data_IF_272978874933
#
_entry.id   IF_272978874933
#
_cell.length_a   1.000
_cell.length_b   1.000
_cell.length_c   1.000
_cell.angle_alpha   90.00
_cell.angle_beta   90.00
_cell.angle_gamma   90.00
#
_symmetry.space_group_name_H-M   'P 1'
#
loop_
_entity.id
_entity.type
_entity.pdbx_description
1 polymer ?
#
# COMPACT_ATOMS: atom_id res chain seq x y z
N UNK A 1 -2.35 10.75 -48.17
CA UNK A 1 -2.26 12.09 -48.06
C UNK A 1 -3.43 12.93 -46.78
N UNK A 2 -2.99 12.80 -45.92
CA UNK A 2 -3.70 13.79 -45.16
C UNK A 2 -5.43 13.74 -44.47
N UNK A 3 -4.99 13.70 -43.37
CA UNK A 3 -6.38 14.59 -42.28
C UNK A 3 -8.07 14.48 -42.20
N UNK A 4 -8.29 13.94 -41.12
CA UNK A 4 -9.45 14.54 -40.31
C UNK A 4 -11.09 14.32 -40.28
N UNK A 5 -11.92 13.93 -39.40
CA UNK A 5 -12.47 14.30 -38.64
C UNK A 5 -13.32 13.35 -37.74
N UNK A 6 -13.13 12.93 -36.64
CA UNK A 6 -13.74 12.22 -35.64
C UNK A 6 -14.01 13.20 -34.22
N UNK A 7 -15.53 14.22 -34.45
CA UNK A 7 -16.14 14.53 -33.58
C UNK A 7 -17.88 13.19 -33.41
N UNK A 8 -17.99 13.37 -32.62
CA UNK A 8 -19.50 12.90 -31.65
C UNK A 8 -19.81 11.67 -31.36
N UNK A 9 -19.63 11.00 -30.11
CA UNK A 9 -20.65 10.71 -29.44
C UNK A 9 -20.40 10.95 -28.08
N UNK A 10 -20.64 11.40 -27.15
CA UNK A 10 -20.79 11.89 -26.17
C UNK A 10 -21.91 10.73 -25.45
N UNK A 11 -21.11 9.87 -24.58
CA UNK A 11 -22.34 9.51 -23.68
C UNK A 11 -21.33 8.60 -22.35
N UNK A 12 -21.50 9.47 -21.05
CA UNK A 12 -21.16 9.15 -19.71
C UNK A 12 -19.62 9.02 -19.11
N UNK A 13 -19.22 10.20 -18.82
CA UNK A 13 -18.30 10.34 -17.78
C UNK A 13 -18.95 11.23 -16.89
N UNK A 14 -18.67 11.31 -15.87
CA UNK A 14 -18.91 12.30 -14.83
C UNK A 14 -20.30 12.10 -13.58
N UNK A 15 -19.66 11.37 -12.81
CA UNK A 15 -20.30 11.66 -11.27
C UNK A 15 -18.58 12.02 -10.66
N UNK A 16 -18.94 13.27 -10.64
CA UNK A 16 -18.16 14.40 -9.74
C UNK A 16 -18.63 14.18 -8.27
N UNK A 17 -17.97 14.40 -7.34
CA UNK A 17 -17.46 15.60 -6.86
C UNK A 17 -18.55 16.35 -5.91
N UNK A 18 -18.67 15.91 -4.90
CA UNK A 18 -19.28 16.64 -3.40
C UNK A 18 -20.05 17.99 -4.14
N UNK A 19 -21.03 18.14 -3.98
CA UNK A 19 -21.48 19.17 -2.64
C UNK A 19 -23.60 19.01 -2.58
N UNK A 20 -23.90 19.60 -1.35
CA UNK A 20 -25.06 19.99 -1.26
C UNK A 20 -26.62 18.49 -1.10
N UNK A 21 -26.70 18.44 0.09
CA UNK A 21 -27.72 17.42 0.73
C UNK A 21 -28.68 18.67 1.47
N UNK A 22 -29.68 19.13 1.47
CA UNK A 22 -30.06 19.98 2.59
C UNK A 22 -31.39 18.68 3.50
N UNK A 23 -31.17 18.88 4.20
CA UNK A 23 -32.29 18.33 5.46
C UNK A 23 -33.24 18.66 5.52
N UNK A 24 -34.63 18.25 5.36
CA UNK A 24 -35.42 17.96 6.06
C UNK A 24 -36.29 16.49 5.91
N UNK A 25 -36.95 16.02 6.99
CA UNK A 25 -37.10 16.55 8.58
C UNK A 25 -37.63 14.82 8.99
N UNK A 26 -37.56 14.35 10.21
CA UNK A 26 -38.15 13.52 11.07
C UNK A 26 -39.35 12.03 10.46
N UNK A 27 -38.08 11.00 11.26
CA UNK A 27 -38.76 9.92 12.15
C UNK A 27 -38.33 8.78 12.33
N UNK A 28 -37.65 8.22 12.85
CA UNK A 28 -37.42 6.96 13.96
C UNK A 28 -37.63 5.91 12.95
N UNK A 29 -35.64 5.01 12.50
CA UNK A 29 -35.53 4.12 12.60
C UNK A 29 -34.28 3.93 12.84
N UNK A 30 -33.40 2.78 13.64
CA UNK A 30 -32.20 2.54 13.73
C UNK A 30 -31.91 2.47 12.54
N UNK A 31 -30.33 2.79 12.31
CA UNK A 31 -29.47 3.34 11.10
C UNK A 31 -28.93 1.87 11.16
N UNK A 32 -29.44 1.16 10.55
CA UNK A 32 -28.94 -0.12 9.82
C UNK A 32 -27.89 -0.15 8.93
N UNK A 33 -26.61 -0.45 10.12
CA UNK A 33 -25.39 0.12 9.44
C UNK A 33 -25.24 -1.35 8.11
N UNK A 34 -25.56 -0.65 6.96
CA UNK A 34 -24.82 -1.01 5.68
C UNK A 34 -23.84 -1.29 5.78
N UNK A 35 -23.24 -2.63 6.00
CA UNK A 35 -21.89 -2.93 5.71
C UNK A 35 -21.51 -2.32 4.60
N UNK A 36 -20.93 -1.46 3.77
CA UNK A 36 -20.20 -1.19 3.21
C UNK A 36 -19.19 -2.32 2.67
N UNK A 37 -20.02 -2.98 1.55
CA UNK A 37 -19.00 -4.45 1.05
C UNK A 37 -17.59 -3.35 0.47
N UNK A 38 -16.41 -3.63 1.33
CA UNK A 38 -15.37 -2.98 1.13
C UNK A 38 -15.12 -4.07 -0.45
N UNK A 39 -14.77 -3.53 -1.63
CA UNK A 39 -14.84 -4.21 -2.76
C UNK A 39 -13.47 -5.18 -3.21
N UNK A 40 -13.72 -6.08 -3.07
CA UNK A 40 -12.08 -6.60 -2.45
C UNK A 40 -11.45 -7.34 -3.84
N UNK A 41 -10.39 -5.91 -3.04
CA UNK A 41 -9.36 -6.31 -4.25
C UNK A 41 -8.89 -7.57 -5.17
N UNK A 42 -8.27 -8.48 -4.19
CA UNK A 42 -7.89 -9.64 -4.57
C UNK A 42 -8.94 -10.40 -5.33
N UNK A 43 -10.09 -10.87 -4.85
CA UNK A 43 -11.22 -11.38 -5.55
C UNK A 43 -11.59 -10.33 -7.06
N UNK A 44 -11.48 -9.34 -6.89
CA UNK A 44 -11.54 -9.14 -8.58
C UNK A 44 -10.36 -8.67 -9.45
N UNK A 45 -9.04 -9.18 -8.86
CA UNK A 45 -7.57 -9.10 -9.56
C UNK A 45 -7.84 -11.03 -10.46
N UNK A 46 -8.32 -11.77 -9.06
CA UNK A 46 -8.30 -13.80 -9.51
C UNK A 46 -9.33 -14.03 -10.59
N UNK A 47 -10.28 -12.74 -10.46
CA UNK A 47 -11.62 -14.00 -11.60
C UNK A 47 -11.52 -12.38 -13.29
N UNK A 48 -10.29 -12.45 -13.04
CA UNK A 48 -9.65 -11.19 -13.86
C UNK A 48 -8.65 -11.71 -14.63
N UNK A 49 -8.59 -11.64 -16.43
CA UNK A 49 -7.92 -12.33 -17.47
C UNK A 49 -6.17 -12.20 -17.60
N UNK A 50 -6.37 -10.63 -16.66
CA UNK A 50 -4.82 -10.36 -17.25
C UNK A 50 -4.14 -10.66 -15.43
N UNK A 51 -4.62 -11.50 -14.28
CA UNK A 51 -4.29 -11.85 -13.34
C UNK A 51 -3.10 -12.74 -13.48
N UNK A 52 -2.34 -12.21 -12.78
CA UNK A 52 -0.44 -13.15 -12.49
C UNK A 52 -0.60 -13.60 -11.22
N UNK A 53 -0.51 -14.64 -10.86
CA UNK A 53 -0.62 -16.05 -9.70
C UNK A 53 0.59 -14.97 -8.99
N UNK A 54 0.40 -14.57 -8.48
CA UNK A 54 1.72 -14.41 -7.01
C UNK A 54 1.11 -14.93 -5.39
N UNK A 55 0.51 -16.36 -5.26
CA UNK A 55 -0.08 -16.26 -4.53
C UNK A 55 1.55 -17.09 -3.42
N UNK A 56 2.39 -17.44 -4.16
CA UNK A 56 3.68 -17.70 -3.26
C UNK A 56 4.33 -16.62 -2.42
N UNK A 57 3.57 -15.29 -2.62
CA UNK A 57 4.32 -14.71 -1.61
C UNK A 57 3.63 -15.17 -0.23
N UNK A 58 2.70 -15.59 -0.20
CA UNK A 58 2.14 -15.82 1.27
C UNK A 58 3.31 -16.63 2.09
N UNK A 59 3.69 -17.66 1.22
CA UNK A 59 4.70 -19.00 1.27
C UNK A 59 6.19 -18.44 1.96
N UNK A 60 6.59 -17.04 0.53
CA UNK A 60 7.72 -16.24 1.33
C UNK A 60 7.69 -15.58 2.25
N UNK A 61 6.22 -14.97 2.59
CA UNK A 61 6.16 -14.35 4.10
C UNK A 61 6.55 -15.02 5.31
N UNK A 62 6.22 -16.18 5.14
CA UNK A 62 5.83 -17.34 6.55
C UNK A 62 7.30 -17.61 6.91
N UNK A 63 8.17 -18.22 5.54
CA UNK A 63 9.00 -18.93 5.81
C UNK A 63 10.14 -17.70 5.87
N UNK A 64 10.26 -15.83 6.03
CA UNK A 64 11.32 -15.61 5.73
C UNK A 64 11.30 -14.74 7.65
N UNK A 65 12.82 -14.54 7.79
CA UNK A 65 12.83 -14.30 9.15
C UNK A 65 12.09 -12.70 9.75
N UNK A 66 12.26 -12.77 11.01
CA UNK A 66 11.24 -11.83 11.73
C UNK A 66 9.86 -12.05 12.03
N UNK A 67 8.92 -11.67 13.05
CA UNK A 67 7.95 -11.79 13.42
C UNK A 67 7.29 -10.88 12.90
N UNK A 68 7.72 -9.85 12.54
CA UNK A 68 7.26 -8.39 11.78
C UNK A 68 7.82 -8.21 10.40
N UNK A 69 7.22 -7.71 9.54
CA UNK A 69 7.55 -7.56 8.37
C UNK A 69 7.00 -6.44 7.09
N UNK A 70 7.92 -5.97 7.38
CA UNK A 70 7.75 -4.35 5.87
C UNK A 70 8.37 -4.55 4.93
N UNK A 71 7.50 -4.66 4.11
CA UNK A 71 7.50 -4.96 2.25
C UNK A 71 7.41 -3.32 1.85
N UNK A 72 8.27 -2.12 1.24
CA UNK A 72 8.20 -1.36 0.45
C UNK A 72 8.24 -1.12 -0.74
N UNK A 73 7.07 -0.94 -1.14
CA UNK A 73 7.01 -0.75 -3.11
C UNK A 73 6.58 0.37 -3.61
N UNK A 74 6.30 0.79 -5.14
CA UNK A 74 6.17 1.66 -5.35
C UNK A 74 4.01 2.16 -5.26
N UNK A 75 3.42 3.21 -5.84
CA UNK A 75 2.36 2.77 -5.65
C UNK A 75 1.59 2.00 -6.89
N UNK A 76 0.83 1.44 -7.35
CA UNK A 76 0.31 0.71 -8.40
C UNK A 76 1.07 -0.94 -8.34
N UNK A 77 1.93 -1.05 -7.60
CA UNK A 77 2.78 -2.62 -7.18
C UNK A 77 2.07 -3.63 -7.13
N UNK A 78 0.78 -3.34 -6.70
CA UNK A 78 -0.10 -4.37 -6.07
C UNK A 78 0.07 -4.55 -4.74
N UNK A 79 0.51 -3.48 -4.10
CA UNK A 79 0.63 -3.80 -2.52
C UNK A 79 -0.95 -3.83 -1.32
N UNK A 80 -1.90 -3.36 -1.85
CA UNK A 80 -3.29 -3.54 -1.05
C UNK A 80 -3.39 -4.73 -2.03
N UNK A 81 -3.25 -5.39 -2.75
CA UNK A 81 -4.12 -6.66 -3.20
C UNK A 81 -3.25 -7.76 -2.26
N UNK A 82 -2.43 -7.61 -2.81
CA UNK A 82 -1.33 -8.77 -1.91
C UNK A 82 -1.69 -8.59 -0.72
N UNK A 83 -2.05 -7.26 0.05
CA UNK A 83 -2.06 -7.50 1.44
C UNK A 83 -4.09 -8.24 1.93
N UNK A 84 -4.67 -7.97 0.62
CA UNK A 84 -6.21 -8.57 0.77
C UNK A 84 -6.27 -9.99 0.57
N UNK A 85 -4.96 -10.31 -0.42
CA UNK A 85 -4.69 -11.41 -0.38
C UNK A 85 -4.05 -12.53 0.50
N UNK A 86 -3.37 -11.58 1.48
CA UNK A 86 -2.54 -12.12 2.83
C UNK A 86 -3.64 -12.39 4.03
N UNK A 87 -4.72 -11.37 3.78
CA UNK A 87 -5.94 -11.45 4.81
C UNK A 87 -7.02 -12.67 4.39
N UNK A 88 -7.43 -12.98 3.18
CA UNK A 88 -8.20 -13.97 2.97
C UNK A 88 -7.35 -15.21 2.95
N UNK A 89 -6.54 -15.79 3.09
CA UNK A 89 -5.78 -16.98 3.06
C UNK A 89 -5.55 -16.96 4.47
N UNK A 90 -5.18 -16.19 5.15
CA UNK A 90 -5.03 -16.70 6.52
C UNK A 90 -6.13 -15.96 7.46
N UNK A 91 -7.28 -15.78 7.36
CA UNK A 91 -8.75 -14.85 8.27
C UNK A 91 -9.48 -16.40 8.99
N UNK A 92 -9.85 -16.33 9.85
CA UNK A 92 -10.44 -17.25 10.59
C UNK A 92 -12.15 -16.82 9.84
N UNK A 93 -12.64 -17.35 8.99
CA UNK A 93 -13.64 -17.05 8.63
C UNK A 93 -15.05 -17.12 9.97
N UNK A 94 -16.41 -16.56 9.96
CA UNK A 94 -17.10 -16.63 11.38
C UNK A 94 -18.62 -16.50 10.75
N UNK A 95 -19.37 -16.79 11.35
CA UNK A 95 -20.78 -16.85 11.51
C UNK A 95 -21.23 -15.26 11.76
N UNK A 96 -22.81 -14.96 11.36
CA UNK A 96 -23.45 -13.85 12.28
C UNK A 96 -22.51 -12.90 13.92
N UNK A 97 -23.01 -14.49 14.62
CA UNK A 97 -22.85 -15.03 15.82
C UNK A 97 -21.20 -14.97 16.44
N UNK A 98 -20.25 -15.22 15.52
CA UNK A 98 -18.54 -15.28 15.66
C UNK A 98 -18.53 -16.76 15.89
N UNK A 99 -19.47 -17.49 15.41
CA UNK A 99 -18.90 -19.03 15.66
C UNK A 99 -18.02 -19.48 14.44
N UNK A 100 -16.89 -19.80 14.53
CA UNK A 100 -15.95 -20.25 13.79
C UNK A 100 -16.65 -21.23 12.59
N UNK A 101 -16.30 -21.08 11.17
CA UNK A 101 -17.23 -21.94 9.76
C UNK A 101 -15.72 -22.83 9.83
N UNK A 102 -16.21 -24.09 8.73
CA UNK A 102 -16.02 -24.88 8.42
C UNK A 102 -15.23 -24.10 7.68
N UNK A 103 -13.44 -24.53 7.24
CA UNK A 103 -13.17 -23.77 6.35
C UNK A 103 -13.21 -24.40 4.73
N UNK A 104 -13.62 -25.66 4.52
CA UNK A 104 -13.93 -25.94 3.76
C UNK A 104 -15.22 -25.35 2.94
N UNK A 105 -15.90 -24.90 3.20
CA UNK A 105 -17.20 -23.98 3.62
C UNK A 105 -17.09 -22.68 2.68
N UNK A 106 -15.65 -21.75 3.46
CA UNK A 106 -16.04 -20.53 3.15
C UNK A 106 -15.53 -20.53 2.02
N UNK A 107 -16.14 -18.53 1.89
CA UNK A 107 -16.29 -18.25 0.54
C UNK A 107 -14.51 -18.27 -0.23
N UNK A 108 -13.75 -17.48 0.94
CA UNK A 108 -12.14 -17.94 0.97
C UNK A 108 -11.80 -18.88 0.44
N UNK A 109 -12.08 -20.24 1.23
CA UNK A 109 -11.24 -21.49 0.41
C UNK A 109 -11.45 -22.28 -0.35
N UNK A 110 -13.53 -21.53 -1.81
CA UNK A 110 -13.38 -21.25 -2.28
C UNK A 110 -12.86 -20.38 -3.96
N UNK A 111 -12.59 -19.67 -2.91
CA UNK A 111 -11.91 -18.31 -3.89
C UNK A 111 -10.17 -19.02 -4.33
N UNK A 112 -9.47 -19.38 -3.47
CA UNK A 112 -8.35 -20.27 -3.58
C UNK A 112 -7.91 -21.59 -4.48
N UNK A 113 -9.16 -22.36 -4.31
CA UNK A 113 -9.17 -23.81 -4.61
C UNK A 113 -9.55 -23.60 -6.04
N UNK A 114 -11.07 -23.29 -6.22
CA UNK A 114 -11.55 -22.77 -7.29
C UNK A 114 -10.55 -22.40 -8.92
N UNK A 115 -10.04 -21.09 -8.45
CA UNK A 115 -8.79 -20.89 -9.01
C UNK A 115 -7.70 -21.31 -9.31
N UNK A 116 -7.35 -22.72 -8.90
CA UNK A 116 -6.53 -23.31 -8.71
C UNK A 116 -5.40 -23.15 -8.45
N UNK A 117 -5.33 -21.51 -7.79
CA UNK A 117 -4.08 -20.80 -7.14
C UNK A 117 -2.47 -21.56 -6.77
N UNK A 118 -1.26 -21.07 -7.40
CA UNK A 118 -0.23 -21.69 -6.75
C UNK A 118 0.13 -22.19 -5.23
N UNK A 119 -0.26 -21.28 -4.99
CA UNK A 119 0.22 -21.36 -3.22
C UNK A 119 -1.06 -22.88 -2.91
N UNK A 120 -2.06 -23.66 -2.95
CA UNK A 120 -2.67 -24.52 -3.59
C UNK A 120 -1.87 -25.68 -3.48
N UNK A 121 -0.94 -25.75 -4.48
CA UNK A 121 -0.42 -27.29 -4.86
C UNK A 121 1.13 -27.29 -3.69
N UNK A 122 1.43 -26.75 -2.52
CA UNK A 122 1.80 -26.58 -1.33
C UNK A 122 1.01 -26.65 -0.05
N UNK A 123 0.61 -28.23 -0.47
CA UNK A 123 -0.48 -29.37 0.46
C UNK A 123 -0.72 -28.78 1.98
N UNK A 124 0.59 -29.05 2.44
CA UNK A 124 1.20 -28.87 3.81
C UNK A 124 1.31 -27.41 4.31
N UNK A 125 1.85 -26.37 3.67
CA UNK A 125 1.96 -25.13 4.14
C UNK A 125 0.45 -24.44 3.65
N UNK A 126 -0.67 -25.11 2.80
CA UNK A 126 -1.51 -24.84 2.67
C UNK A 126 -2.75 -25.10 3.77
N UNK A 127 -2.62 -26.51 4.14
CA UNK A 127 -3.10 -26.89 5.45
C UNK A 127 -3.16 -26.13 7.09
N UNK A 128 -2.03 -25.97 7.36
CA UNK A 128 -0.85 -25.69 8.12
C UNK A 128 -1.41 -24.48 8.49
N UNK A 129 -1.84 -23.04 7.07
CA UNK A 129 -1.63 -21.41 7.50
C UNK A 129 -3.04 -21.08 7.04
N UNK A 130 -3.95 -21.82 6.42
CA UNK A 130 -5.24 -21.47 5.51
C UNK A 130 -6.77 -21.34 6.67
N UNK A 131 -7.07 -20.02 6.87
CA UNK A 131 -7.86 -20.16 7.74
C UNK A 131 -7.39 -20.24 9.46
N UNK A 132 -6.22 -19.83 9.56
CA UNK A 132 -5.90 -20.38 11.18
C UNK A 132 -5.77 -18.99 11.97
N UNK A 133 -5.84 -18.16 11.58
CA UNK A 133 -5.33 -16.82 12.58
C UNK A 133 -6.62 -15.85 12.56
N UNK A 134 -6.88 -14.94 13.88
CA UNK A 134 -7.62 -13.78 13.88
C UNK A 134 -6.75 -12.90 13.08
N UNK A 135 -7.75 -12.18 12.60
CA UNK A 135 -6.91 -10.82 11.93
C UNK A 135 -7.09 -9.39 12.29
N UNK A 136 -6.14 -9.14 12.64
CA UNK A 136 -6.14 -7.16 12.85
C UNK A 136 -5.72 -6.15 11.68
N UNK A 137 -6.89 -6.35 10.81
CA UNK A 137 -6.89 -5.16 9.69
C UNK A 137 -6.54 -4.03 9.62
N UNK A 138 -5.90 -3.37 9.51
CA UNK A 138 -5.56 -2.00 9.49
C UNK A 138 -5.28 -1.02 8.12
N UNK A 139 -6.19 -0.04 7.66
CA UNK A 139 -5.89 0.36 6.50
C UNK A 139 -5.82 2.16 7.29
N UNK A 140 -4.07 2.79 6.88
CA UNK A 140 -4.13 4.06 7.21
C UNK A 140 -4.13 4.78 6.15
N UNK A 141 -4.57 4.19 5.03
CA UNK A 141 -5.06 5.47 4.08
C UNK A 141 -6.40 6.72 4.45
N UNK A 142 -6.76 6.61 5.28
CA UNK A 142 -7.66 7.76 5.63
C UNK A 142 -6.68 8.82 5.97
N UNK A 143 -5.51 8.09 6.67
CA UNK A 143 -4.41 9.59 7.41
C UNK A 143 -3.70 10.23 6.27
N UNK A 144 -3.94 9.81 4.82
CA UNK A 144 -3.12 10.42 4.06
C UNK A 144 -3.09 11.65 3.43
N UNK A 145 -4.23 12.75 4.22
CA UNK A 145 -4.37 14.33 4.08
C UNK A 145 -4.28 14.62 5.57
N UNK A 146 -3.65 14.25 6.39
CA UNK A 146 -3.28 14.93 7.67
C UNK A 146 -2.26 16.06 7.42
N UNK A 147 -2.38 16.91 8.26
CA UNK A 147 -1.80 17.94 8.34
C UNK A 147 -1.34 18.57 9.89
N UNK A 148 -1.94 18.37 10.81
CA UNK A 148 -2.04 18.81 12.34
C UNK A 148 -2.92 17.62 13.30
N UNK A 149 -2.06 17.52 14.49
CA UNK A 149 -2.36 16.63 15.48
C UNK A 149 -3.81 16.12 15.35
N UNK A 150 -4.53 17.26 16.03
CA UNK A 150 -6.36 17.10 16.06
C UNK A 150 -7.29 16.65 14.62
N UNK A 151 -6.41 16.58 13.52
CA UNK A 151 -6.78 15.81 12.66
C UNK A 151 -6.26 14.60 12.11
N UNK A 152 -5.08 14.35 12.81
CA UNK A 152 -4.94 12.63 12.92
C UNK A 152 -5.91 12.32 13.87
N UNK A 153 -5.95 12.54 15.01
CA UNK A 153 -7.03 12.20 16.05
C UNK A 153 -8.59 11.78 15.16
N UNK A 154 -8.46 12.71 14.81
CA UNK A 154 -10.49 12.51 13.86
C UNK A 154 -10.26 11.63 13.17
N UNK A 155 -9.04 11.34 11.86
CA UNK A 155 -9.08 10.61 10.69
C UNK A 155 -8.29 9.00 11.93
N UNK A 156 -7.69 8.82 12.75
CA UNK A 156 -7.90 7.67 13.56
C UNK A 156 -8.75 7.25 13.89
N UNK A 157 -10.01 7.88 14.35
CA UNK A 157 -11.30 7.11 15.10
C UNK A 157 -11.93 6.66 13.79
N UNK A 158 -11.71 6.88 12.30
CA UNK A 158 -12.28 6.59 11.15
C UNK A 158 -11.82 5.24 11.00
N UNK A 159 -10.46 5.46 11.28
CA UNK A 159 -9.31 3.88 10.50
C UNK A 159 -9.68 2.80 11.92
N UNK A 160 -10.21 3.35 13.12
CA UNK A 160 -10.54 2.38 14.26
C UNK A 160 -11.67 1.87 13.93
N UNK A 161 -12.36 3.22 13.78
CA UNK A 161 -14.15 2.51 13.38
C UNK A 161 -14.02 1.33 11.82
N UNK A 162 -13.45 1.34 11.22
CA UNK A 162 -13.49 0.64 9.90
C UNK A 162 -12.77 -0.91 10.02
N UNK A 163 -11.78 -0.85 11.40
CA UNK A 163 -10.96 -2.06 11.71
C UNK A 163 -12.08 -2.46 12.51
N UNK A 164 -12.58 -1.88 13.76
CA UNK A 164 -13.50 -3.17 14.74
C UNK A 164 -14.67 -3.37 14.03
N UNK A 165 -14.90 -2.65 12.88
CA UNK A 165 -16.75 -2.92 11.97
C UNK A 165 -16.23 -4.37 11.56
N UNK A 166 -15.35 -4.81 11.40
CA UNK A 166 -15.42 -6.52 10.81
C UNK A 166 -15.61 -6.98 12.26
N UNK A 167 -15.33 -6.85 13.18
CA UNK A 167 -15.64 -7.96 14.13
C UNK A 167 -16.83 -7.54 14.68
N UNK A 168 -17.70 -6.73 14.49
CA UNK A 168 -18.96 -6.50 15.27
C UNK A 168 -19.78 -7.99 15.99
N UNK A 169 -19.30 -9.18 15.25
CA UNK A 169 -19.79 -10.53 16.28
C UNK A 169 -19.48 -10.65 17.55
N UNK A 170 -18.59 -10.01 17.70
CA UNK A 170 -18.19 -9.79 18.75
C UNK A 170 -18.92 -9.63 20.02
N UNK A 171 -19.76 -8.59 19.79
CA UNK A 171 -20.69 -8.18 21.15
C UNK A 171 -21.92 -9.58 21.51
N UNK A 172 -22.13 -10.08 20.86
CA UNK A 172 -22.71 -11.73 20.70
C UNK A 172 -22.13 -12.76 21.50
N UNK A 173 -20.59 -12.36 21.97
CA UNK A 173 -20.38 -13.30 22.79
C UNK A 173 -19.87 -13.20 24.05
N UNK A 174 -21.01 -13.20 24.90
CA UNK A 174 -21.18 -12.55 26.53
C UNK A 174 -20.03 -13.31 27.30
N UNK A 175 -19.63 -14.28 26.99
CA UNK A 175 -18.32 -15.02 27.73
C UNK A 175 -16.62 -14.18 27.43
N UNK A 176 -16.61 -13.14 26.56
CA UNK A 176 -15.47 -11.74 26.69
C UNK A 176 -15.75 -11.02 27.17
N UNK A 177 -16.77 -10.47 27.74
CA UNK A 177 -17.05 -9.52 28.81
C UNK A 177 -17.37 -9.37 29.71
N UNK A 178 -17.02 -8.74 30.93
CA UNK A 178 -17.13 -8.47 32.01
C UNK A 178 -18.76 -8.14 32.77
N UNK A 179 -18.80 -6.77 31.85
CA UNK A 179 -20.02 -6.20 31.94
C UNK A 179 -20.81 -5.49 30.93
N UNK A 180 -21.80 -4.51 30.44
CA UNK A 180 -22.69 -4.02 29.78
C UNK A 180 -21.29 -2.88 29.05
N UNK A 181 -20.49 -2.31 30.22
CA UNK A 181 -19.74 -1.33 29.87
C UNK A 181 -18.68 -1.80 29.23
N UNK A 182 -18.29 -2.89 29.10
CA UNK A 182 -16.99 -2.47 27.86
C UNK A 182 -17.59 -3.10 26.46
N UNK A 183 -18.85 -3.56 26.70
CA UNK A 183 -19.99 -3.57 25.50
C UNK A 183 -19.85 -2.52 24.82
N UNK A 184 -20.31 -1.10 25.47
CA UNK A 184 -20.52 -0.19 25.01
C UNK A 184 -19.00 0.53 25.04
N UNK A 185 -18.33 0.62 25.53
CA UNK A 185 -16.23 0.75 25.35
C UNK A 185 -16.31 0.50 23.87
N UNK A 186 -16.68 -1.07 23.56
CA UNK A 186 -16.02 -1.78 22.26
C UNK A 186 -17.24 -1.10 20.99
N UNK A 187 -18.14 -0.47 21.34
CA UNK A 187 -19.36 -0.34 20.45
C UNK A 187 -18.82 1.51 20.19
N UNK A 188 -18.27 2.05 20.83
CA UNK A 188 -17.65 3.29 20.71
C UNK A 188 -16.28 3.46 19.83
N UNK A 189 -15.77 2.36 19.75
CA UNK A 189 -14.67 2.25 18.87
C UNK A 189 -15.24 2.20 17.42
N UNK A 190 -16.51 1.73 17.33
CA UNK A 190 -17.37 1.27 15.92
C UNK A 190 -18.33 2.39 15.51
N UNK A 191 -19.14 3.15 16.46
CA UNK A 191 -20.10 4.32 15.90
C UNK A 191 -19.13 5.51 17.15
N UNK A 192 -18.62 6.74 16.60
CA UNK A 192 -19.04 7.53 17.61
C UNK A 192 -20.19 8.10 18.07
N UNK A 193 -20.52 7.50 19.08
CA UNK A 193 -21.37 9.10 20.11
C UNK A 193 -21.35 10.54 20.30
N UNK A 194 -21.99 10.44 20.64
CA UNK A 194 -22.26 12.17 20.78
C UNK A 194 -21.73 12.21 22.34
N UNK A 195 -22.01 11.01 23.09
CA UNK A 195 -22.01 10.66 24.70
C UNK A 195 -20.76 10.27 25.19
N UNK A 196 -20.15 9.61 24.20
CA UNK A 196 -18.36 9.14 24.65
C UNK A 196 -17.80 8.84 23.31
N UNK A 197 -16.82 9.81 23.49
CA UNK A 197 -16.12 9.65 22.53
C UNK A 197 -14.67 9.18 22.77
N UNK A 198 -13.77 8.37 21.82
CA UNK A 198 -12.58 7.77 22.07
C UNK A 198 -11.79 8.95 22.86
N UNK A 199 -10.79 8.88 24.08
CA UNK A 199 -9.94 9.90 24.38
C UNK A 199 -8.39 9.64 23.67
N UNK A 200 -7.58 10.19 23.91
CA UNK A 200 -6.15 9.66 23.40
C UNK A 200 -5.84 8.57 23.44
N UNK A 201 -5.63 7.66 24.79
CA UNK A 201 -5.45 6.77 25.59
C UNK A 201 -6.10 5.87 24.62
N UNK A 202 -7.77 5.60 24.56
CA UNK A 202 -8.04 4.88 23.94
C UNK A 202 -8.01 4.93 22.60
N UNK A 203 -7.62 5.95 21.68
CA UNK A 203 -6.66 5.71 20.26
C UNK A 203 -5.80 5.30 20.23
N UNK A 204 -4.94 5.50 21.22
CA UNK A 204 -3.24 4.66 21.39
C UNK A 204 -3.50 3.41 21.15
N UNK A 205 -4.41 2.75 21.98
CA UNK A 205 -4.56 1.25 22.55
C UNK A 205 -5.21 0.45 22.19
N UNK A 206 -6.25 1.40 21.45
CA UNK A 206 -7.62 0.60 19.96
C UNK A 206 -6.97 -0.68 20.07
N UNK A 207 -5.92 -0.30 19.07
CA UNK A 207 -5.54 -1.80 17.91
C UNK A 207 -4.86 -2.76 18.96
N UNK A 208 -4.75 -2.54 20.30
CA UNK A 208 -3.89 -3.36 20.66
C UNK A 208 -5.28 -4.27 21.93
N UNK A 209 -6.50 -3.28 22.26
CA UNK A 209 -7.36 -3.76 22.96
C UNK A 209 -8.65 -4.75 21.93
N UNK A 210 -8.47 -4.52 20.57
CA UNK A 210 -8.94 -5.37 19.60
C UNK A 210 -8.26 -6.51 19.74
N UNK A 211 -6.95 -6.77 19.66
CA UNK A 211 -6.01 -8.05 19.56
C UNK A 211 -6.15 -8.61 21.02
N UNK A 212 -6.39 -8.07 22.07
CA UNK A 212 -7.06 -8.58 23.26
C UNK A 212 -8.15 -9.28 23.08
N UNK A 213 -8.98 -8.64 22.79
CA UNK A 213 -10.51 -9.32 22.38
C UNK A 213 -11.04 -10.29 21.84
N UNK A 214 -9.84 -10.58 20.42
CA UNK A 214 -9.87 -11.42 20.01
C UNK A 214 -9.17 -12.48 19.93
N UNK A 215 -8.03 -12.74 20.82
CA UNK A 215 -7.32 -13.56 21.58
C UNK A 215 -8.24 -14.18 22.42
N UNK A 216 -9.33 -13.45 23.30
CA UNK A 216 -10.27 -14.16 24.16
C UNK A 216 -11.15 -15.15 23.72
N UNK A 217 -11.84 -14.48 22.30
CA UNK A 217 -12.89 -15.43 22.11
C UNK A 217 -12.39 -16.42 20.86
N UNK A 218 -11.09 -16.37 20.00
CA UNK A 218 -10.63 -17.38 19.36
C UNK A 218 -9.43 -18.21 19.96
N UNK A 219 -9.14 -17.93 21.23
CA UNK A 219 -8.19 -18.49 22.26
C UNK A 219 -6.50 -18.54 21.28
N UNK A 220 -6.49 -17.67 20.57
CA UNK A 220 -5.47 -17.80 19.29
C UNK A 220 -4.71 -16.54 19.57
N UNK A 221 -3.27 -16.05 19.32
CA UNK A 221 -2.84 -14.58 19.16
C UNK A 221 -3.32 -14.34 17.72
N UNK A 222 -3.64 -13.14 17.29
CA UNK A 222 -4.18 -12.61 16.26
C UNK A 222 -2.86 -12.46 15.35
N UNK A 223 -2.96 -12.13 13.85
CA UNK A 223 -1.93 -11.67 12.85
C UNK A 223 -2.51 -10.37 12.33
N UNK A 224 -1.64 -9.54 12.38
CA UNK A 224 -1.40 -8.42 12.23
C UNK A 224 -1.29 -7.76 10.82
N UNK A 225 -2.09 -6.71 10.46
CA UNK A 225 -2.09 -6.87 8.74
C UNK A 225 -1.82 -4.79 8.64
N UNK A 226 -0.81 -4.31 8.20
CA UNK A 226 -1.07 -2.76 8.07
C UNK A 226 -0.66 -2.12 6.43
N UNK A 227 -2.20 -1.68 6.07
CA UNK A 227 -1.87 -1.25 4.85
C UNK A 227 -1.45 0.43 4.87
N UNK A 228 -0.49 0.66 3.52
CA UNK A 228 -0.03 2.51 3.62
C UNK A 228 0.04 3.24 5.03
N UNK A 229 1.22 1.95 5.79
CA UNK A 229 1.59 2.37 7.13
C UNK A 229 2.42 3.69 7.25
N UNK A 230 2.74 3.87 5.48
CA UNK A 230 3.18 5.32 5.45
C UNK A 230 2.32 6.88 5.35
N UNK A 231 1.31 6.23 5.29
CA UNK A 231 -0.35 7.02 4.58
C UNK A 231 0.20 8.41 5.47
N UNK A 232 0.13 8.67 7.06
CA UNK A 232 0.30 10.39 7.52
C UNK A 232 1.50 11.16 7.01
N UNK A 233 2.51 10.65 6.60
CA UNK A 233 3.68 11.66 6.11
C UNK A 233 3.21 12.33 4.49
N UNK A 234 2.65 11.63 4.21
CA UNK A 234 2.56 11.94 2.51
C UNK A 234 2.32 13.37 1.95
N UNK A 235 1.33 13.80 2.90
CA UNK A 235 0.90 15.42 2.68
C UNK A 235 1.62 16.16 3.60
N UNK A 236 2.40 16.07 4.46
CA UNK A 236 3.11 16.61 5.42
C UNK A 236 4.94 17.31 4.46
N UNK A 237 4.74 16.64 3.79
CA UNK A 237 5.94 16.72 2.20
C UNK A 237 5.42 18.01 1.77
N UNK A 238 4.25 17.86 0.88
CA UNK A 238 3.66 19.07 0.74
C UNK A 238 3.22 20.23 0.78
N UNK A 239 2.59 20.15 2.51
CA UNK A 239 1.73 20.96 3.17
C UNK A 239 2.76 21.48 4.51
N UNK A 240 2.65 22.52 5.29
CA UNK A 240 2.86 23.04 6.50
C UNK A 240 2.19 21.82 7.35
N UNK A 241 3.23 21.75 8.26
CA UNK A 241 2.45 20.60 9.03
C UNK A 241 3.28 20.87 10.42
N UNK A 242 3.13 22.22 11.24
CA UNK A 242 3.65 22.47 12.72
C UNK A 242 3.77 21.33 13.84
N UNK A 243 2.91 20.00 13.71
CA UNK A 243 2.84 19.34 14.82
C UNK A 243 3.08 17.75 14.17
N UNK A 244 4.53 18.27 13.11
CA UNK A 244 5.03 16.73 12.74
C UNK A 244 5.65 15.74 13.55
N UNK A 245 6.13 16.50 14.65
CA UNK A 245 6.65 15.58 15.95
C UNK A 245 5.68 15.02 16.53
N UNK A 246 4.96 15.24 16.73
CA UNK A 246 3.86 14.70 17.95
C UNK A 246 2.79 13.89 16.94
N UNK A 247 2.57 14.05 15.46
CA UNK A 247 2.12 13.19 14.88
C UNK A 247 3.06 11.56 14.62
N UNK A 248 4.72 11.78 14.68
CA UNK A 248 5.40 10.43 14.25
C UNK A 248 5.54 10.20 15.65
N UNK A 249 5.58 10.96 16.77
CA UNK A 249 5.78 10.18 17.51
C UNK A 249 4.74 9.73 18.35
N UNK A 250 3.17 9.60 17.97
CA UNK A 250 1.45 9.25 18.62
C UNK A 250 1.39 8.21 17.42
N UNK A 251 2.42 7.72 16.27
CA UNK A 251 1.74 6.82 15.14
C UNK A 251 2.83 5.70 16.12
N UNK A 252 4.03 6.34 16.46
CA UNK A 252 5.35 5.13 17.09
C UNK A 252 4.24 4.34 18.18
N UNK A 253 3.83 5.46 18.87
CA UNK A 253 3.05 4.77 20.12
C UNK A 253 1.89 3.60 19.64
N UNK A 254 1.35 4.33 18.89
CA UNK A 254 -0.21 3.59 18.29
C UNK A 254 0.40 2.08 17.91
N UNK A 255 1.06 2.27 16.67
CA UNK A 255 1.72 0.67 16.26
C UNK A 255 2.65 -0.25 16.98
N UNK A 256 3.47 0.78 17.95
CA UNK A 256 4.37 -0.13 19.11
C UNK A 256 3.73 -0.85 19.91
N UNK A 257 2.48 -0.37 20.79
CA UNK A 257 2.08 -0.71 21.62
C UNK A 257 1.21 -2.09 21.02
N UNK A 258 0.75 -2.00 19.42
CA UNK A 258 0.03 -3.05 19.34
C UNK A 258 1.42 -4.34 18.93
N UNK A 259 2.20 -4.13 17.85
CA UNK A 259 3.38 -5.06 18.02
C UNK A 259 4.11 -5.37 18.54
N UNK A 260 4.48 -4.89 19.96
CA UNK A 260 5.38 -5.24 20.73
C UNK A 260 4.27 -6.09 21.88
N UNK A 261 3.27 -6.24 21.61
CA UNK A 261 2.74 -7.03 22.49
C UNK A 261 2.42 -8.54 22.18
N UNK A 262 3.71 -9.67 22.08
CA UNK A 262 4.17 -10.83 22.08
C UNK A 262 2.98 -11.87 22.45
N UNK A 263 2.43 -11.24 23.53
CA UNK A 263 0.77 -12.14 24.13
C UNK A 263 -0.09 -12.03 23.19
N UNK A 264 -0.09 -11.38 22.45
CA UNK A 264 -1.51 -11.00 21.79
C UNK A 264 -1.21 -11.51 20.22
N UNK A 265 0.56 -10.82 19.82
CA UNK A 265 0.58 -10.58 18.25
C UNK A 265 1.24 -11.89 17.85
N UNK A 266 0.54 -12.84 17.13
CA UNK A 266 2.20 -14.04 16.58
C UNK A 266 2.77 -13.25 15.49
N UNK A 267 2.21 -12.60 14.74
CA UNK A 267 3.27 -11.73 13.72
C UNK A 267 2.31 -10.56 12.62
N UNK A 268 2.87 -9.99 12.21
CA UNK A 268 2.92 -9.07 11.02
C UNK A 268 3.65 -8.56 10.32
N UNK A 269 2.54 -8.22 9.64
CA UNK A 269 2.77 -7.81 7.89
C UNK A 269 2.50 -6.38 7.75
N UNK A 270 3.55 -5.21 7.20
CA UNK A 270 3.21 -4.18 6.87
C UNK A 270 3.61 -4.01 5.61
N UNK A 271 3.08 -2.76 4.76
CA UNK A 271 3.51 -2.04 3.48
C UNK A 271 3.15 -0.92 3.58
N UNK A 272 3.81 -0.06 2.50
CA UNK A 272 3.93 1.66 2.37
C UNK A 272 5.00 1.37 1.10
N UNK A 273 5.23 2.65 1.00
CA UNK A 273 5.82 3.24 0.08
C UNK A 273 6.83 3.91 0.28
N UNK A 274 7.14 4.55 1.81
CA UNK A 274 8.42 4.68 2.25
C UNK A 274 9.20 4.19 4.05
N UNK A 275 9.87 4.12 3.93
CA UNK A 275 10.20 3.41 5.42
C UNK A 275 10.28 4.46 5.93
N UNK A 276 9.38 4.66 6.79
CA UNK A 276 9.27 5.58 7.93
C UNK A 276 9.89 5.34 9.30
N UNK A 277 9.30 4.38 9.02
CA UNK A 277 9.31 3.35 10.95
C UNK A 277 10.97 3.45 11.25
N UNK A 278 10.80 3.82 12.56
CA UNK A 278 12.20 3.69 13.00
C UNK A 278 11.62 2.51 14.42
N UNK A 279 12.41 1.06 13.48
CA UNK A 279 12.48 -0.18 14.73
C UNK A 279 12.88 0.06 16.04
N UNK A 280 12.32 1.10 17.02
CA UNK A 280 13.22 1.47 18.27
C UNK A 280 11.93 0.74 19.04
N UNK A 281 10.60 -0.24 18.37
CA UNK A 281 9.96 -0.67 19.65
C UNK A 281 10.65 -2.06 20.22
N UNK A 282 12.27 -1.81 19.85
CA UNK A 282 12.87 -3.32 20.73
C UNK A 282 12.45 -4.82 20.15
N UNK A 283 11.60 -4.57 18.82
CA UNK A 283 10.71 -5.86 18.19
C UNK A 283 12.09 -5.46 17.00
N UNK A 284 12.69 -6.74 16.30
CA UNK A 284 13.45 -6.88 15.42
C UNK A 284 12.52 -6.96 13.73
N UNK A 285 12.20 -6.17 13.23
CA UNK A 285 11.30 -5.71 11.77
C UNK A 285 12.22 -5.99 10.81
N UNK A 286 11.96 -7.13 10.03
CA UNK A 286 12.32 -7.54 9.10
C UNK A 286 11.72 -6.54 7.94
N UNK A 287 12.39 -6.02 7.64
CA UNK A 287 12.18 -5.11 6.28
C UNK A 287 12.97 -5.02 4.27
N UNK A 288 12.17 -5.53 3.44
CA UNK A 288 12.32 -5.39 2.46
C UNK A 288 11.91 -4.26 1.44
N UNK A 289 12.26 -3.94 0.41
CA UNK A 289 12.15 -2.78 -0.52
C UNK A 289 12.59 -2.98 -1.81
N UNK A 290 11.86 -2.47 -2.41
CA UNK A 290 11.15 -2.84 -4.24
C UNK A 290 12.88 -2.43 -4.87
N UNK A 291 13.38 -3.44 -5.45
CA UNK A 291 14.51 -3.85 -6.44
C UNK A 291 15.61 -3.98 -5.22
N UNK A 292 15.48 -4.05 -4.16
CA UNK A 292 16.94 -4.35 -3.16
C UNK A 292 16.48 -6.32 -2.58
N UNK A 293 15.59 -6.49 -2.37
CA UNK A 293 15.41 -7.90 -2.33
C UNK A 293 14.54 -8.47 -3.24
N UNK A 294 15.23 -9.35 -3.82
CA UNK A 294 14.77 -10.19 -4.64
C UNK A 294 13.80 -11.09 -4.59
N UNK A 295 14.10 -11.94 -3.36
CA UNK A 295 12.71 -12.73 -3.01
C UNK A 295 11.39 -12.22 -3.22
N UNK A 296 11.44 -10.85 -2.38
CA UNK A 296 9.97 -9.99 -2.55
C UNK A 296 9.85 -9.47 -3.49
N UNK A 297 10.64 -8.76 -4.25
CA UNK A 297 10.43 -7.43 -5.50
C UNK A 297 10.00 -8.30 -6.48
N UNK A 298 10.11 -9.79 -6.82
CA UNK A 298 9.44 -10.53 -7.78
C UNK A 298 7.74 -10.04 -7.88
N UNK A 299 7.41 -10.13 -6.28
CA UNK A 299 5.81 -9.62 -6.31
C UNK A 299 5.31 -8.69 -6.07
N UNK A 300 6.00 -7.62 -6.52
CA UNK A 300 5.44 -6.71 -6.47
C UNK A 300 6.22 -5.30 -7.59
N UNK A 301 5.90 -6.87 -8.98
CA UNK A 301 5.50 -6.26 -10.30
C UNK A 301 5.48 -7.16 -11.20
N UNK A 302 5.29 -6.82 -12.52
CA UNK A 302 5.27 -7.79 -13.44
C UNK A 302 7.01 -8.34 -13.72
N UNK A 303 7.14 -10.09 -14.20
CA UNK A 303 8.18 -10.43 -14.84
C UNK A 303 8.31 -10.66 -15.68
N UNK A 304 9.40 -10.49 -16.69
CA UNK A 304 9.40 -10.88 -18.23
C UNK A 304 8.45 -12.33 -18.52
N UNK A 305 8.85 -12.90 -17.60
CA UNK A 305 7.79 -14.49 -17.72
C UNK A 305 6.93 -14.39 -17.90
N UNK A 306 6.40 -13.67 -16.93
CA UNK A 306 4.91 -13.18 -16.21
C UNK A 306 4.00 -12.45 -17.20
N UNK A 307 4.71 -11.60 -17.87
CA UNK A 307 3.98 -10.54 -19.18
C UNK A 307 3.58 -11.56 -20.27
N UNK A 308 4.77 -12.36 -20.36
CA UNK A 308 4.75 -13.40 -21.52
C UNK A 308 3.67 -14.19 -21.50
N UNK A 309 3.54 -14.96 -20.73
CA UNK A 309 2.62 -15.69 -20.48
C UNK A 309 0.92 -15.24 -20.45
N UNK A 310 0.55 -13.93 -19.90
CA UNK A 310 -0.42 -13.34 -19.89
C UNK A 310 -0.90 -13.11 -21.37
N UNK A 311 0.37 -12.65 -21.99
CA UNK A 311 -0.22 -11.56 -23.59
C UNK A 311 -0.21 -13.07 -24.48
N UNK A 312 0.62 -14.72 -24.12
CA UNK A 312 0.15 -15.59 -25.01
C UNK A 312 -1.79 -15.87 -24.60
N UNK A 313 -1.80 -15.35 -23.24
CA UNK A 313 -3.40 -16.33 -22.98
C UNK A 313 -4.32 -14.93 -23.57
N UNK A 314 -3.96 -13.66 -23.96
CA UNK A 314 -4.99 -12.60 -24.07
C UNK A 314 -5.08 -12.23 -25.98
N UNK A 315 -4.06 -12.90 -26.25
CA UNK A 315 -3.58 -12.50 -27.63
C UNK A 315 -3.48 -14.08 -28.48
N UNK A 316 -4.05 -14.31 -29.59
CA UNK A 316 -3.88 -15.25 -30.32
C UNK A 316 -3.00 -15.76 -31.73
N UNK A 317 -2.83 -14.03 -31.72
CA UNK A 317 -2.31 -14.03 -33.38
C UNK A 317 -0.48 -13.79 -32.94
N UNK A 318 0.60 -13.96 -33.46
CA UNK A 318 2.08 -13.56 -33.03
C UNK A 318 2.32 -11.72 -33.46
N UNK A 319 1.67 -11.66 -34.33
CA UNK A 319 1.85 -9.95 -34.87
C UNK A 319 1.21 -9.08 -33.66
N UNK A 320 0.03 -9.42 -32.83
CA UNK A 320 -0.45 -8.39 -32.10
C UNK A 320 0.35 -8.50 -30.81
N UNK A 321 0.88 -9.94 -30.08
CA UNK A 321 1.86 -10.08 -29.58
C UNK A 321 2.89 -9.49 -29.16
N UNK A 322 3.71 -9.39 -30.24
CA UNK A 322 4.87 -8.21 -30.80
C UNK A 322 4.49 -6.99 -30.42
N UNK A 323 3.51 -6.90 -31.06
CA UNK A 323 3.16 -5.00 -30.88
C UNK A 323 2.70 -4.54 -29.38
N UNK A 324 2.50 -5.42 -28.86
CA UNK A 324 1.69 -5.23 -27.34
C UNK A 324 2.92 -5.40 -26.78
N UNK A 325 3.70 -6.54 -26.36
CA UNK A 325 4.84 -6.43 -25.82
C UNK A 325 5.71 -5.26 -26.13
N UNK A 326 5.99 -4.67 -27.60
CA UNK A 326 7.36 -3.32 -27.59
C UNK A 326 6.30 -2.38 -27.01
N UNK A 327 5.15 -1.89 -27.01
CA UNK A 327 4.50 -1.14 -26.45
C UNK A 327 4.47 -0.81 -24.89
N UNK A 328 4.47 -2.30 -24.33
CA UNK A 328 4.61 -2.23 -22.46
C UNK A 328 6.36 -2.11 -22.23
N UNK A 329 6.90 -3.00 -22.89
CA UNK A 329 8.63 -2.55 -23.41
C UNK A 329 8.61 -1.44 -22.94
N UNK A 330 8.76 -0.18 -23.61
CA UNK A 330 9.18 0.97 -23.70
C UNK A 330 7.98 1.84 -23.10
N UNK A 331 6.89 1.21 -22.72
CA UNK A 331 6.12 2.60 -21.95
C UNK A 331 6.42 2.22 -19.90
N UNK A 332 6.19 0.64 -20.13
CA UNK A 332 6.06 0.41 -18.52
C UNK A 332 7.47 -0.25 -18.06
N UNK A 333 8.24 -1.18 -18.94
CA UNK A 333 9.27 -2.50 -18.75
C UNK A 333 10.31 -1.33 -18.18
N UNK A 334 11.55 -1.65 -18.14
CA UNK A 334 13.08 -1.41 -17.63
C UNK A 334 13.55 -1.39 -16.23
N UNK A 335 12.55 -1.50 -15.40
CA UNK A 335 13.18 -1.89 -13.72
C UNK A 335 13.88 -3.09 -13.60
N UNK A 336 14.39 -3.22 -13.03
CA UNK A 336 15.76 -4.18 -12.89
C UNK A 336 15.97 -4.51 -11.83
N UNK A 337 15.37 -5.97 -11.60
CA UNK A 337 15.67 -6.80 -10.07
C UNK A 337 16.78 -7.74 -10.36
N UNK A 338 17.81 -7.39 -9.80
CA UNK A 338 19.27 -8.38 -9.94
C UNK A 338 19.24 -9.36 -9.04
N UNK A 339 19.49 -10.49 -9.94
CA UNK A 339 19.11 -11.97 -8.82
C UNK A 339 20.75 -12.08 -8.44
N UNK A 340 21.13 -12.88 -7.39
CA UNK A 340 22.42 -13.71 -7.39
C UNK A 340 23.08 -13.94 -8.45
N UNK A 341 24.10 -12.85 -9.01
CA UNK A 341 24.46 -13.08 -9.94
C UNK A 341 24.82 -11.84 -11.12
N UNK A 342 25.19 -11.95 -12.06
CA UNK A 342 25.52 -10.96 -13.16
C UNK A 342 24.26 -10.90 -14.52
N UNK A 343 23.27 -11.07 -13.47
CA UNK A 343 21.82 -10.92 -14.52
C UNK A 343 21.09 -10.50 -13.77
N UNK A 344 19.61 -9.58 -14.00
CA UNK A 344 18.43 -9.01 -13.67
C UNK A 344 17.43 -9.51 -14.58
N UNK A 345 16.73 -9.68 -13.65
CA UNK A 345 14.69 -10.23 -14.16
C UNK A 345 14.44 -8.37 -14.38
N UNK A 346 13.73 -8.52 -15.47
CA UNK A 346 12.61 -7.14 -16.33
C UNK A 346 12.02 -7.08 -15.83
N UNK A 347 11.22 -6.26 -14.91
CA UNK A 347 9.74 -6.08 -14.19
C UNK A 347 9.38 -5.03 -14.78
N UNK A 348 8.35 -4.86 -14.44
CA UNK A 348 7.22 -3.73 -15.55
C UNK A 348 6.41 -3.06 -14.20
N UNK A 349 5.67 -2.23 -13.98
CA UNK A 349 4.91 -1.66 -13.48
C UNK A 349 3.24 -2.29 -13.07
N UNK A 350 3.15 -3.43 -12.55
CA UNK A 350 1.93 -3.62 -12.41
C UNK A 350 0.58 -2.52 -12.61
N UNK A 351 0.42 -2.16 -12.13
CA UNK A 351 -1.07 -1.25 -12.22
C UNK A 351 -0.78 -0.11 -14.26
N UNK A 352 0.19 -0.20 -14.32
CA UNK A 352 0.37 0.40 -16.07
C UNK A 352 0.15 -0.66 -16.61
N UNK A 353 0.67 -1.90 -16.62
CA UNK A 353 0.43 -2.87 -17.00
C UNK A 353 -0.91 -3.86 -17.45
N UNK A 354 -1.05 -3.92 -16.58
CA UNK A 354 -3.19 -4.50 -15.83
C UNK A 354 -3.97 -3.35 -16.90
N UNK A 355 -3.85 -1.99 -17.00
CA UNK A 355 -4.72 -0.91 -17.27
C UNK A 355 -4.71 -1.16 -18.87
N UNK A 356 -3.32 -1.06 -19.32
CA UNK A 356 -3.01 -1.32 -20.66
C UNK A 356 -3.76 -2.80 -21.30
N UNK A 357 -3.67 -3.48 -21.07
CA UNK A 357 -3.80 -4.42 -20.80
C UNK A 357 -5.31 -4.97 -21.05
N UNK A 358 -6.36 -4.42 -20.16
CA UNK A 358 -7.67 -4.20 -20.19
C UNK A 358 -8.49 -2.95 -20.76
N UNK A 359 -7.06 -2.31 -21.84
CA UNK A 359 -8.21 -1.12 -22.21
C UNK A 359 -8.40 -0.20 -22.07
N UNK A 360 -8.16 0.55 -20.80
CA UNK A 360 -8.46 1.20 -19.81
C UNK A 360 -7.23 2.38 -20.21
N UNK A 361 -7.60 3.77 -20.06
CA UNK A 361 -6.94 5.04 -20.18
C UNK A 361 -6.10 4.88 -19.01
N UNK A 362 -4.41 5.54 -19.96
CA UNK A 362 -3.19 5.81 -18.81
C UNK A 362 -3.93 6.54 -17.60
N UNK A 363 -3.94 6.59 -16.10
CA UNK A 363 -4.04 7.48 -15.35
C UNK A 363 -2.93 8.14 -14.80
N UNK A 364 -2.65 9.33 -14.58
CA UNK A 364 -1.60 10.27 -14.23
C UNK A 364 -0.38 9.37 -12.92
N UNK A 365 0.47 9.33 -13.14
CA UNK A 365 1.29 8.57 -12.29
C UNK A 365 0.99 9.69 -11.07
N UNK A 366 0.98 9.01 -10.10
CA UNK A 366 0.90 9.83 -8.43
C UNK A 366 1.30 11.36 -8.37
N UNK A 367 2.96 11.72 -8.69
CA UNK A 367 3.18 12.66 -8.44
C UNK A 367 3.04 13.84 -9.33
N UNK A 368 1.72 13.46 -10.91
CA UNK A 368 1.63 14.47 -11.77
C UNK A 368 0.13 14.77 -11.15
N UNK A 369 -1.00 14.71 -10.01
CA UNK A 369 -2.00 15.33 -9.91
C UNK A 369 -1.34 16.58 -9.20
N UNK A 370 -2.15 18.00 -9.57
CA UNK A 370 -1.94 19.24 -9.44
C UNK A 370 -1.21 19.73 -8.13
N UNK A 371 -1.46 18.77 -6.65
CA UNK A 371 -1.11 19.53 -5.57
C UNK A 371 0.37 18.91 -5.46
N UNK A 372 0.98 17.88 -5.70
CA UNK A 372 1.96 17.57 -5.94
C UNK A 372 2.80 18.31 -6.84
N UNK A 373 2.51 18.42 -8.24
CA UNK A 373 3.55 19.32 -9.31
C UNK A 373 3.65 20.39 -9.05
N UNK A 374 2.51 21.33 -8.18
CA UNK A 374 3.01 22.63 -7.89
C UNK A 374 4.11 22.58 -6.75
N UNK A 375 4.18 21.61 -5.62
CA UNK A 375 5.29 21.31 -4.55
C UNK A 375 6.43 21.17 -5.55
N UNK A 376 6.84 19.72 -6.55
CA UNK A 376 7.88 19.82 -7.38
C UNK A 376 8.21 21.23 -8.43
N UNK A 377 7.21 22.18 -8.59
CA UNK A 377 8.04 23.36 -9.18
C UNK A 377 8.88 23.96 -8.50
N UNK A 378 8.74 24.13 -7.34
CA UNK A 378 9.69 24.48 -5.96
C UNK A 378 11.14 23.94 -5.77
N UNK A 379 11.16 22.63 -5.52
CA UNK A 379 12.37 22.01 -6.08
C UNK A 379 13.22 22.27 -6.98
N UNK A 380 12.41 21.77 -8.65
CA UNK A 380 13.02 22.58 -9.66
C UNK A 380 13.49 23.62 -9.74
N UNK A 381 13.70 24.80 -9.08
CA UNK A 381 14.27 25.90 -8.78
C UNK A 381 15.19 25.86 -7.87
N UNK A 382 15.65 24.94 -7.47
CA UNK A 382 17.30 24.33 -6.86
C UNK A 382 17.84 23.65 -7.83
N UNK A 383 18.86 24.70 -8.88
CA UNK A 383 20.04 24.69 -9.26
C UNK A 383 20.74 22.85 -9.71
N UNK A 384 21.05 22.55 -8.45
CA UNK A 384 20.88 21.27 -8.66
C UNK A 384 20.57 20.11 -8.31
N UNK A 385 19.21 20.51 -8.08
CA UNK A 385 18.23 19.61 -8.63
C UNK A 385 17.67 19.44 -10.10
N UNK A 386 17.58 20.87 -9.98
CA UNK A 386 17.26 20.54 -11.94
C UNK A 386 17.91 20.10 -13.20
N UNK A 387 19.64 20.39 -12.64
CA UNK A 387 20.40 20.03 -13.19
C UNK A 387 20.55 18.37 -13.13
N UNK A 388 20.25 17.35 -12.09
CA UNK A 388 20.18 15.89 -12.15
C UNK A 388 18.99 15.14 -12.73
N UNK A 389 18.07 16.23 -12.14
CA UNK A 389 16.57 15.75 -13.41
C UNK A 389 16.91 15.82 -14.86
N UNK A 390 17.67 17.07 -15.09
CA UNK A 390 17.79 17.05 -16.61
C UNK A 390 18.67 16.14 -17.23
N UNK A 391 19.66 15.77 -16.31
CA UNK A 391 20.56 14.48 -16.47
C UNK A 391 19.80 13.32 -17.00
N UNK A 392 19.31 13.18 -16.49
CA UNK A 392 18.23 11.83 -16.47
C UNK A 392 16.99 12.17 -17.32
N UNK A 393 16.71 12.89 -17.36
CA UNK A 393 15.87 13.06 -18.78
C UNK A 393 16.65 13.24 -20.16
N UNK A 394 17.55 13.64 -19.99
CA UNK A 394 19.07 13.22 -21.38
C UNK A 394 19.39 11.82 -21.21
N UNK A 395 18.78 10.77 -20.32
CA UNK A 395 19.29 9.43 -20.43
C UNK A 395 20.89 9.18 -19.70
N UNK A 396 21.10 10.39 -18.65
CA UNK A 396 22.47 10.13 -18.37
C UNK A 396 21.84 9.22 -17.06
N UNK A 397 23.24 8.83 -15.86
CA UNK A 397 22.52 8.45 -14.66
C UNK A 397 22.85 9.19 -13.38
N UNK A 398 22.50 8.79 -12.50
CA UNK A 398 22.71 9.90 -11.29
C UNK A 398 23.72 8.24 -10.37
N UNK A 399 24.05 8.82 -9.38
CA UNK A 399 24.72 7.90 -8.35
C UNK A 399 24.27 8.09 -7.05
N UNK A 400 23.51 7.15 -6.28
CA UNK A 400 23.14 6.89 -5.21
C UNK A 400 23.34 6.24 -4.07
N UNK A 401 23.42 6.60 -2.97
CA UNK A 401 23.21 5.53 -1.48
C UNK A 401 21.96 5.78 -0.88
N UNK A 402 21.29 3.97 -1.43
CA UNK A 402 19.89 3.65 -0.40
C UNK A 402 20.21 2.99 0.43
N UNK A 403 21.37 3.08 1.30
CA UNK A 403 21.63 2.05 2.48
C UNK A 403 20.59 2.45 3.46
N UNK A 404 20.53 3.80 4.13
CA UNK A 404 19.45 4.36 5.37
C UNK A 404 18.35 4.19 4.72
N UNK A 405 17.13 4.12 5.47
CA UNK A 405 15.82 4.59 5.89
C UNK A 405 15.82 5.83 5.52
N UNK A 406 14.40 6.23 5.68
CA UNK A 406 14.30 7.89 5.39
C UNK A 406 13.88 8.40 7.43
N UNK A 407 14.81 8.61 7.65
CA UNK A 407 14.28 9.58 8.81
C UNK A 407 13.80 10.84 8.70
N UNK A 408 13.37 11.02 9.80
CA UNK A 408 13.02 12.97 10.18
C UNK A 408 13.46 13.41 9.59
N UNK A 409 15.07 13.70 9.49
CA UNK A 409 15.40 14.97 9.19
C UNK A 409 15.61 14.85 8.09
N UNK A 410 15.64 13.39 6.96
CA UNK A 410 15.59 13.51 5.66
C UNK A 410 14.11 14.14 5.34
N UNK A 411 13.37 13.76 5.69
CA UNK A 411 11.84 13.97 5.59
C UNK A 411 11.48 15.71 5.77
N UNK A 412 12.23 15.94 6.94
CA UNK A 412 11.85 17.53 6.84
C UNK A 412 13.32 18.36 6.02
N UNK A 413 13.90 17.75 5.46
CA UNK A 413 14.74 18.41 4.35
C UNK A 413 13.91 17.99 3.00
N UNK A 414 14.04 17.30 2.76
CA UNK A 414 12.84 17.19 1.13
C UNK A 414 11.53 18.05 1.45
N UNK A 415 10.82 18.36 2.66
CA UNK A 415 9.51 18.81 3.01
C UNK A 415 9.98 20.58 2.34
N UNK A 416 11.29 20.69 3.11
CA UNK A 416 11.51 22.20 3.26
C UNK A 416 12.22 22.36 1.50
N UNK A 417 12.38 21.39 0.94
CA UNK A 417 12.93 22.04 -0.17
C UNK A 417 11.73 21.88 -1.42
N UNK A 418 10.62 20.83 -1.06
CA UNK A 418 9.80 20.80 -2.06
C UNK A 418 8.99 22.35 -1.03
N UNK A 419 9.01 22.40 -0.59
CA UNK A 419 8.24 23.86 0.37
C UNK A 419 8.24 25.07 -0.02
N UNK A 420 9.89 25.31 -0.20
CA UNK A 420 10.43 26.57 0.31
C UNK A 420 11.81 27.02 -1.10
N UNK A 421 11.70 25.68 -1.84
CA UNK A 421 13.20 25.62 -2.74
C UNK A 421 14.66 25.88 -2.30
N UNK A 422 14.30 25.22 -0.56
CA UNK A 422 15.74 25.34 -0.33
C UNK A 422 16.04 24.04 0.37
N UNK A 423 17.78 23.86 0.25
CA UNK A 423 18.57 22.61 1.09
C UNK A 423 18.56 23.17 2.32
N UNK A 424 18.15 22.16 3.26
CA UNK A 424 18.70 22.05 4.40
C UNK A 424 20.20 21.84 4.60
N UNK A 425 21.12 20.76 3.52
CA UNK A 425 22.39 20.09 3.66
C UNK A 425 22.21 19.82 2.59
N UNK A 426 23.95 19.78 2.51
CA UNK A 426 24.41 19.01 1.05
C UNK A 426 23.93 18.12 0.96
N UNK A 427 23.71 17.04 1.13
CA UNK A 427 23.06 15.87 0.97
C UNK A 427 21.74 16.03 0.16
N UNK A 428 21.11 17.00 0.12
CA UNK A 428 19.83 17.24 -0.49
C UNK A 428 19.46 16.79 -1.41
N UNK A 429 20.08 16.96 -2.23
CA UNK A 429 19.85 16.90 -3.79
C UNK A 429 19.94 14.84 -4.04
N UNK A 430 20.74 14.31 -2.82
CA UNK A 430 20.67 12.70 -2.63
C UNK A 430 19.16 12.33 -2.37
N UNK A 431 19.16 13.09 -1.18
CA UNK A 431 17.67 12.61 0.08
C UNK A 431 16.39 13.03 -1.51
N UNK A 432 16.02 14.08 -1.67
CA UNK A 432 15.40 13.84 -3.01
C UNK A 432 15.52 12.77 -4.26
N UNK A 433 16.49 12.62 -4.49
CA UNK A 433 16.59 11.47 -5.56
C UNK A 433 16.47 10.08 -4.75
N UNK A 434 16.76 9.75 -3.83
CA UNK A 434 16.09 8.88 -3.17
C UNK A 434 14.84 8.80 -2.95
N UNK A 435 14.28 9.97 -2.45
CA UNK A 435 12.79 10.17 -2.77
C UNK A 435 12.15 9.39 -4.07
N UNK A 436 12.60 10.14 -5.19
CA UNK A 436 12.00 9.49 -6.76
C UNK A 436 12.44 8.01 -7.15
N UNK A 437 13.41 7.71 -6.63
CA UNK A 437 13.79 6.27 -6.31
C UNK A 437 12.59 5.30 -5.77
N UNK A 438 12.18 5.89 -4.61
CA UNK A 438 11.28 5.43 -3.71
C UNK A 438 9.60 5.01 -3.99
N UNK A 439 9.60 6.26 -5.02
CA UNK A 439 8.16 6.37 -5.85
C UNK A 439 8.55 5.66 -7.34
N UNK A 440 9.38 4.92 -7.55
CA UNK A 440 9.47 3.81 -8.72
C UNK A 440 9.98 5.07 -10.06
N UNK A 441 10.57 6.26 -9.70
CA UNK A 441 11.07 6.88 -10.82
C UNK A 441 12.78 6.10 -11.40
N UNK A 442 13.16 5.78 -10.44
CA UNK A 442 14.34 5.42 -10.36
C UNK A 442 14.40 4.03 -10.52
N UNK A 443 15.83 3.23 -11.50
CA UNK A 443 16.02 1.68 -11.67
C UNK A 443 17.69 2.04 -11.62
N UNK A 444 18.48 0.85 -10.46
CA UNK A 444 19.88 0.72 -11.03
C UNK A 444 20.25 0.47 -13.18
N UNK A 445 21.12 1.54 -13.21
CA UNK A 445 21.20 0.83 -14.26
C UNK A 445 22.40 -0.66 -14.44
N UNK A 446 23.37 -0.68 -16.02
CA UNK A 446 23.17 -2.65 -16.18
C UNK A 446 24.42 -2.83 -14.94
N UNK A 447 25.28 -1.82 -14.44
CA UNK A 447 26.71 -2.12 -13.90
C UNK A 447 26.22 -1.79 -12.46
N UNK A 448 25.15 -1.57 -12.07
CA UNK A 448 25.03 -1.33 -10.60
C UNK A 448 24.49 -2.76 -10.04
N UNK A 449 24.84 -3.79 -9.60
CA UNK A 449 24.54 -5.55 -9.27
C UNK A 449 24.24 -5.19 -7.68
N UNK A 450 25.14 -3.98 -6.86
CA UNK A 450 24.92 -3.97 -5.38
C UNK A 450 23.19 -3.25 -5.15
N UNK A 451 22.82 -2.99 -6.00
CA UNK A 451 21.65 -1.95 -6.30
C UNK A 451 20.90 -1.44 -4.76
N UNK A 452 21.51 -1.24 -3.43
CA UNK A 452 21.98 -0.22 -2.39
C UNK A 452 22.61 1.35 -3.03
N UNK A 453 23.62 0.51 -3.79
CA UNK A 453 24.78 1.46 -3.66
C UNK A 453 25.23 1.61 -5.67
N UNK A 454 25.21 2.82 -6.07
CA UNK A 454 25.79 2.99 -7.36
C UNK A 454 25.02 3.70 -8.31
N UNK A 455 24.71 3.63 -9.04
CA UNK A 455 24.27 4.09 -10.68
C UNK A 455 22.76 4.04 -11.06
N UNK A 456 22.00 5.38 -10.96
CA UNK A 456 20.65 4.74 -11.52
C UNK A 456 20.35 5.72 -12.58
N UNK A 457 19.04 5.21 -13.23
CA UNK A 457 18.72 5.81 -14.41
C UNK A 457 17.08 5.70 -14.02
N UNK A 458 16.46 6.43 -15.09
CA UNK A 458 14.90 6.30 -15.38
C UNK A 458 14.62 5.02 -16.31
N UNK A 459 13.48 4.33 -15.39
CA UNK A 459 13.49 3.08 -16.61
C UNK A 459 12.62 2.74 -17.56
N UNK A 460 11.51 4.14 -18.03
CA UNK A 460 10.95 4.06 -18.97
C UNK A 460 9.93 5.49 -19.91
N UNK A 461 9.20 4.92 -20.77
CA UNK A 461 8.96 6.55 -21.00
C UNK A 461 7.33 7.04 -20.11
N UNK A 462 7.38 6.45 -19.07
CA UNK A 462 6.05 6.56 -18.48
C UNK A 462 6.56 7.90 -17.14
N UNK A 463 7.49 6.63 -16.57
CA UNK A 463 8.50 8.13 -15.62
C UNK A 463 9.04 8.91 -16.50
N UNK A 464 9.45 9.34 -17.36
CA UNK A 464 10.09 10.35 -18.37
C UNK A 464 9.11 11.05 -18.46
N UNK A 465 7.54 10.97 -19.23
CA UNK A 465 6.99 11.42 -19.34
C UNK A 465 6.35 12.01 -17.72
N UNK A 466 6.64 11.66 -16.92
CA UNK A 466 5.51 12.04 -15.62
C UNK A 466 6.86 13.34 -14.93
N UNK A 467 8.22 13.15 -15.28
CA UNK A 467 9.17 13.92 -14.97
C UNK A 467 8.69 15.22 -15.84
N UNK A 468 8.71 15.25 -17.23
CA UNK A 468 9.23 16.31 -17.91
C UNK A 468 7.85 17.35 -17.34
N UNK A 469 6.72 16.45 -16.33
CA UNK A 469 5.70 17.81 -16.05
C UNK A 469 5.76 18.33 -15.23
N UNK A 470 7.01 18.05 -14.18
CA UNK A 470 7.84 18.71 -13.34
C UNK A 470 8.25 19.90 -13.66
N UNK A 471 8.94 19.83 -14.65
CA UNK A 471 9.89 20.81 -15.34
C UNK A 471 9.34 21.63 -16.27
N UNK A 472 8.19 21.14 -16.88
CA UNK A 472 7.25 22.45 -18.05
C UNK A 472 6.44 23.16 -17.28
N UNK A 473 5.91 23.09 -15.81
CA UNK A 473 5.25 23.51 -15.39
C UNK A 473 5.94 24.96 -14.37
#
# INVERSE_FOLDING_TARGET
MKCCLYLLVIHNTICSFYNDLQIDSAMNEIPQIRTKRLFSKFEEAVTSEVFIDNTFFIKDLFVSNGSVKLITAPRGFGKSTNMDMVRRFLEISVDENGHQLDIKTTKNYNLFTTCELNICKDHKFFHEYFGQYPIVYIDYNPLRNVSSFPQLLEKLKLVISNTFSFHIYLIKNQKIWMDEEEIVHFTNHITQSENRTLDRFDISFSFQYLALLLKKHFRKKVFVLIDNCDAFVYNMIFQDSPDINDILSFMEETDGALLTAENLVSGAFLTGVLRVFRGHWGINVWSAQYLQEVEFSKYYGVTEPDLRETINRLFPDKKTRREVKSYIDDHFGGYRLYNDGDNYVKMYSISSVVRYLRGESQVMNYFCYPKYVNGFKYVMKISNISDAVDELLKGKEVFLDLYEAFYKEQFLAISNAIKHGKLLSEHGVEWFLRYLHRFGYLTPNDENKNVTKGRFQLPNKETKNSLLRFVAS
#
